data_IF_993502221799
#
_entry.id   IF_993502221799
#
_cell.length_a   1.000
_cell.length_b   1.000
_cell.length_c   1.000
_cell.angle_alpha   90.00
_cell.angle_beta   90.00
_cell.angle_gamma   90.00
#
_symmetry.space_group_name_H-M   'P 1'
#
loop_
_entity.id
_entity.type
_entity.pdbx_description
1 polymer ?
#
# COMPACT_ATOMS: atom_id res chain seq x y z
N UNK A 1 -65.03 -24.06 27.28
CA UNK A 1 -65.01 -23.09 26.57
C UNK A 1 -63.74 -22.12 27.07
N UNK A 2 -62.41 -21.21 26.15
CA UNK A 2 -61.40 -21.09 26.77
C UNK A 2 -60.22 -22.40 27.27
N UNK A 3 -59.37 -22.15 26.11
CA UNK A 3 -57.75 -22.52 26.92
C UNK A 3 -56.99 -22.66 25.67
N UNK A 4 -57.53 -23.17 24.60
CA UNK A 4 -56.28 -23.80 23.55
C UNK A 4 -56.11 -22.91 22.54
N UNK A 5 -56.05 -21.79 22.72
CA UNK A 5 -55.82 -21.05 21.24
C UNK A 5 -54.80 -19.65 21.25
N UNK A 6 -54.05 -20.22 22.63
CA UNK A 6 -52.97 -19.45 23.08
C UNK A 6 -51.47 -20.19 22.54
N UNK A 7 -51.55 -21.12 22.20
CA UNK A 7 -50.47 -22.13 21.65
C UNK A 7 -49.69 -22.51 20.61
N UNK A 8 -51.02 -21.41 19.83
CA UNK A 8 -50.55 -21.68 18.12
C UNK A 8 -49.93 -20.28 17.62
N UNK A 9 -49.63 -19.45 18.88
CA UNK A 9 -49.04 -18.32 18.39
C UNK A 9 -47.28 -17.85 18.35
N UNK A 10 -46.63 -18.92 19.20
CA UNK A 10 -45.42 -18.93 19.84
C UNK A 10 -44.81 -19.77 18.77
N UNK A 11 -45.38 -20.25 17.35
CA UNK A 11 -44.05 -20.62 16.61
C UNK A 11 -44.18 -19.78 14.72
N UNK A 12 -44.24 -19.10 14.85
CA UNK A 12 -44.15 -17.42 14.19
C UNK A 12 -42.20 -17.48 14.18
N UNK A 13 -41.72 -18.05 13.25
CA UNK A 13 -40.76 -18.12 12.33
C UNK A 13 -39.88 -16.96 12.99
N UNK A 14 -39.18 -17.75 14.36
CA UNK A 14 -37.63 -17.28 14.49
C UNK A 14 -36.76 -18.37 13.73
N UNK A 15 -37.52 -18.69 12.48
CA UNK A 15 -36.33 -18.78 11.12
C UNK A 15 -35.91 -17.03 10.77
N UNK A 16 -34.94 -16.65 11.89
CA UNK A 16 -33.75 -16.07 10.95
C UNK A 16 -32.75 -16.63 10.41
N UNK A 17 -33.26 -17.34 9.49
CA UNK A 17 -32.18 -17.85 9.24
C UNK A 17 -31.00 -17.04 8.94
N UNK A 18 -29.76 -16.96 9.13
CA UNK A 18 -28.53 -16.85 8.81
C UNK A 18 -28.65 -16.26 7.37
N UNK A 19 -29.59 -14.96 7.29
CA UNK A 19 -28.98 -14.48 5.84
C UNK A 19 -27.56 -14.66 6.10
N UNK A 20 -27.04 -15.10 5.18
CA UNK A 20 -25.01 -15.11 5.05
C UNK A 20 -25.33 -13.71 4.31
N UNK A 21 -24.97 -12.82 4.82
CA UNK A 21 -24.90 -11.50 4.10
C UNK A 21 -23.57 -11.61 2.84
N UNK A 22 -24.26 -11.77 1.67
CA UNK A 22 -23.49 -11.68 0.23
C UNK A 22 -23.10 -10.72 0.20
N UNK A 23 -22.02 -10.42 0.90
CA UNK A 23 -21.12 -8.98 0.34
C UNK A 23 -20.28 -9.06 -1.13
N UNK A 24 -21.78 -8.59 -1.77
CA UNK A 24 -21.23 -8.28 -2.88
C UNK A 24 -19.88 -7.21 -3.44
N UNK A 25 -18.94 -7.19 -3.84
CA UNK A 25 -18.08 -6.07 -3.64
C UNK A 25 -18.00 -5.41 -5.17
N UNK A 26 -19.30 -4.95 -5.55
CA UNK A 26 -19.99 -4.29 -6.95
C UNK A 26 -19.01 -3.21 -6.93
N UNK A 27 -18.62 -2.35 -6.05
CA UNK A 27 -17.72 -1.28 -6.26
C UNK A 27 -16.12 -0.98 -5.82
N UNK A 28 -15.52 -2.27 -5.49
CA UNK A 28 -14.46 -2.93 -4.68
C UNK A 28 -13.05 -2.52 -5.77
N UNK A 29 -12.27 -1.58 -5.78
CA UNK A 29 -10.73 -1.81 -6.88
C UNK A 29 -10.40 -3.19 -6.40
N UNK A 30 -10.81 -4.18 -8.04
CA UNK A 30 -10.67 -5.45 -8.06
C UNK A 30 -9.79 -5.47 -9.27
N UNK A 31 -8.48 -5.19 -9.03
CA UNK A 31 -7.66 -5.44 -10.27
C UNK A 31 -7.38 -6.58 -10.69
N UNK A 32 -7.09 -6.80 -12.43
CA UNK A 32 -7.64 -8.25 -13.05
C UNK A 32 -6.43 -7.92 -14.77
N UNK A 33 -5.63 -8.34 -14.87
CA UNK A 33 -5.72 -8.62 -15.99
C UNK A 33 -6.24 -8.77 -17.22
N UNK A 34 -6.04 -7.89 -18.13
CA UNK A 34 -7.05 -7.80 -19.58
C UNK A 34 -7.45 -8.99 -20.35
N UNK A 35 -6.65 -9.87 -20.58
CA UNK A 35 -6.94 -10.99 -21.14
C UNK A 35 -8.04 -12.14 -20.10
N UNK A 36 -8.61 -11.85 -18.59
CA UNK A 36 -9.44 -12.57 -18.16
C UNK A 36 -10.91 -11.86 -18.04
N UNK A 37 -11.24 -10.98 -19.05
CA UNK A 37 -11.95 -9.93 -18.66
C UNK A 37 -12.73 -9.44 -17.34
N UNK A 38 -14.17 -9.14 -17.81
CA UNK A 38 -15.18 -8.59 -16.52
C UNK A 38 -15.07 -9.51 -15.58
N UNK A 39 -14.25 -9.88 -14.11
CA UNK A 39 -14.58 -10.58 -13.45
C UNK A 39 -15.31 -9.25 -11.77
N UNK A 40 -16.24 -10.47 -11.56
CA UNK A 40 -16.12 -10.08 -10.15
C UNK A 40 -15.70 -10.40 -8.75
N UNK A 41 -15.94 -10.28 -7.24
CA UNK A 41 -15.75 -10.93 -6.58
C UNK A 41 -16.61 -11.17 -5.63
N UNK A 42 -16.71 -11.72 -4.70
CA UNK A 42 -17.96 -12.29 -3.77
C UNK A 42 -17.10 -12.99 -2.90
N UNK A 43 -17.49 -12.61 -1.73
CA UNK A 43 -16.65 -13.07 -0.09
C UNK A 43 -18.36 -13.82 0.06
N UNK A 44 -18.28 -15.13 0.64
CA UNK A 44 -19.19 -15.81 1.30
C UNK A 44 -18.44 -16.22 2.37
N UNK A 45 -18.98 -17.04 3.32
CA UNK A 45 -18.49 -17.44 4.44
C UNK A 45 -17.89 -19.17 4.52
N UNK A 46 -17.65 -19.53 3.31
CA UNK A 46 -16.81 -20.51 2.99
C UNK A 46 -15.36 -20.20 2.06
N UNK A 47 -15.43 -18.74 1.90
CA UNK A 47 -14.42 -18.30 1.01
C UNK A 47 -14.58 -17.13 -0.06
N UNK A 48 -13.72 -17.14 -1.17
CA UNK A 48 -13.80 -16.36 -2.14
C UNK A 48 -14.29 -16.72 -3.44
N UNK A 49 -15.42 -16.39 -4.14
CA UNK A 49 -15.35 -16.63 -5.09
C UNK A 49 -15.52 -15.46 -6.53
N UNK A 50 -14.58 -15.81 -7.67
CA UNK A 50 -14.76 -15.27 -8.73
C UNK A 50 -15.85 -15.38 -9.40
N UNK A 51 -16.25 -14.68 -9.69
CA UNK A 51 -17.53 -14.81 -11.05
C UNK A 51 -16.96 -14.41 -12.10
N UNK A 52 -16.53 -15.09 -13.41
CA UNK A 52 -15.90 -14.85 -14.54
C UNK A 52 -17.47 -15.41 -15.33
N UNK A 53 -17.26 -14.73 -16.50
CA UNK A 53 -19.02 -14.75 -18.01
C UNK A 53 -20.05 -15.32 -17.01
N UNK A 54 -20.47 -14.63 -15.68
CA UNK A 54 -21.27 -15.30 -15.18
C UNK A 54 -21.27 -16.67 -14.13
N UNK A 55 -20.00 -17.57 -14.72
CA UNK A 55 -19.91 -18.50 -13.56
C UNK A 55 -19.01 -18.00 -12.53
N UNK A 56 -19.40 -18.83 -11.23
CA UNK A 56 -18.76 -18.84 -9.94
C UNK A 56 -17.78 -19.83 -10.30
N UNK A 57 -16.60 -19.21 -9.61
CA UNK A 57 -15.35 -20.35 -9.51
C UNK A 57 -14.93 -20.26 -8.28
N UNK A 58 -14.82 -20.90 -7.16
CA UNK A 58 -14.14 -20.97 -6.01
C UNK A 58 -12.83 -20.80 -5.98
N UNK A 59 -12.23 -20.43 -5.15
CA UNK A 59 -11.17 -19.71 -4.75
C UNK A 59 -10.38 -21.07 -3.20
N UNK A 60 -9.59 -21.74 -3.51
CA UNK A 60 -9.36 -22.31 -2.50
C UNK A 60 -7.97 -21.71 -1.75
N UNK A 61 -8.52 -21.84 -0.37
CA UNK A 61 -7.83 -21.04 0.72
C UNK A 61 -6.25 -20.80 0.86
N UNK A 62 -5.61 -22.04 0.35
CA UNK A 62 -4.07 -21.88 -0.15
C UNK A 62 -4.08 -21.12 -1.40
N UNK A 63 -4.54 -20.60 -2.22
CA UNK A 63 -4.20 -19.54 -3.10
C UNK A 63 -4.82 -18.23 -2.92
N UNK A 64 -5.46 -17.98 -1.88
CA UNK A 64 -5.58 -16.44 -0.98
C UNK A 64 -4.66 -16.61 0.02
N UNK A 65 -4.33 -15.00 -0.24
CA UNK A 65 -3.27 -14.31 0.46
C UNK A 65 -3.84 -14.46 2.10
N UNK A 66 -2.80 -14.57 3.07
CA UNK A 66 -3.51 -15.21 4.75
C UNK A 66 -4.13 -14.09 5.12
N UNK A 67 -3.62 -12.61 4.74
CA UNK A 67 -4.21 -11.34 5.20
C UNK A 67 -5.54 -11.18 4.87
N UNK A 68 -5.80 -11.79 3.88
CA UNK A 68 -7.18 -11.84 3.27
C UNK A 68 -8.55 -13.02 4.01
N UNK A 69 -7.50 -14.18 4.20
CA UNK A 69 -8.41 -15.11 4.51
C UNK A 69 -8.83 -14.87 5.83
N UNK A 70 -8.20 -13.98 6.99
CA UNK A 70 -8.87 -14.04 8.44
C UNK A 70 -9.59 -12.47 8.47
N UNK A 71 -9.97 -12.11 7.66
CA UNK A 71 -10.81 -11.11 7.69
C UNK A 71 -12.17 -11.09 7.10
N UNK A 72 -13.03 -10.80 8.29
CA UNK A 72 -14.60 -10.14 8.12
C UNK A 72 -14.74 -9.66 6.90
N UNK A 73 -15.96 -9.57 6.36
CA UNK A 73 -16.49 -8.69 5.26
C UNK A 73 -16.30 -6.91 5.32
N UNK A 74 -16.42 -6.76 6.73
CA UNK A 74 -16.35 -5.43 7.52
C UNK A 74 -15.26 -5.56 7.21
N UNK A 75 -13.88 -5.90 7.65
CA UNK A 75 -12.81 -5.51 7.82
C UNK A 75 -12.24 -5.49 6.23
N UNK A 76 -12.82 -6.25 5.52
CA UNK A 76 -12.52 -6.22 4.25
C UNK A 76 -12.73 -4.50 3.50
N UNK A 77 -14.21 -4.78 3.38
CA UNK A 77 -14.36 -2.93 3.35
C UNK A 77 -13.61 -2.36 3.58
N UNK A 78 -12.69 -2.53 5.01
CA UNK A 78 -12.46 -1.44 5.64
C UNK A 78 -10.38 -1.45 4.96
N UNK A 79 -10.27 -2.76 4.49
CA UNK A 79 -9.38 -3.07 3.80
C UNK A 79 -9.37 -2.06 2.60
N UNK A 80 -10.22 -2.03 1.27
CA UNK A 80 -10.60 -1.57 0.36
C UNK A 80 -10.85 -0.42 0.04
N UNK A 81 -10.45 -0.07 1.36
CA UNK A 81 -10.56 1.91 1.45
C UNK A 81 -9.49 2.34 1.29
N UNK A 82 -8.27 1.26 1.48
CA UNK A 82 -6.93 2.01 1.56
C UNK A 82 -6.06 0.73 0.53
N UNK A 83 -6.61 -0.02 0.15
CA UNK A 83 -5.89 -1.19 -0.67
C UNK A 83 -6.81 -1.64 -1.92
N UNK A 84 -6.39 -2.75 -2.64
CA UNK A 84 -6.98 -3.33 -3.62
C UNK A 84 -6.95 -4.55 -3.80
N UNK A 85 -7.76 -5.37 -4.25
CA UNK A 85 -7.50 -7.02 -4.50
C UNK A 85 -7.21 -7.54 -5.77
N UNK A 86 -5.72 -7.65 -5.87
CA UNK A 86 -5.30 -8.51 -7.42
C UNK A 86 -6.06 -9.64 -7.49
N UNK A 87 -6.41 -10.20 -8.62
CA UNK A 87 -6.91 -11.61 -9.11
C UNK A 87 -6.00 -11.91 -10.28
N UNK A 88 -5.35 -12.73 -10.44
CA UNK A 88 -4.72 -13.65 -11.19
C UNK A 88 -5.04 -15.04 -11.70
N UNK A 89 -5.10 -15.58 -12.71
CA UNK A 89 -5.88 -16.86 -13.05
C UNK A 89 -4.22 -17.31 -13.58
N UNK A 90 -3.76 -19.01 -13.04
CA UNK A 90 -3.03 -19.97 -12.94
C UNK A 90 -3.32 -20.24 -14.54
N UNK A 91 -2.06 -20.99 -14.78
CA UNK A 91 -1.68 -21.59 -15.85
C UNK A 91 -2.94 -23.08 -15.88
N UNK A 92 -2.99 -23.54 -14.55
CA UNK A 92 -4.07 -24.75 -14.84
C UNK A 92 -5.62 -23.94 -14.32
N UNK A 93 -5.70 -22.47 -14.80
CA UNK A 93 -7.09 -22.37 -14.47
C UNK A 93 -7.35 -21.73 -13.10
N UNK A 94 -6.71 -21.94 -12.04
CA UNK A 94 -7.30 -21.72 -10.65
C UNK A 94 -6.81 -19.75 -10.64
N UNK A 95 -7.85 -19.66 -9.78
CA UNK A 95 -7.26 -18.20 -9.46
C UNK A 95 -6.53 -18.31 -7.99
N UNK A 96 -5.76 -17.18 -8.03
CA UNK A 96 -5.30 -16.36 -7.30
C UNK A 96 -5.54 -15.19 -6.36
N UNK A 97 -5.85 -15.13 -5.36
CA UNK A 97 -6.35 -13.87 -4.57
C UNK A 97 -5.08 -12.90 -3.99
N UNK A 98 -4.44 -11.66 -4.28
CA UNK A 98 -3.79 -10.99 -3.66
C UNK A 98 -4.45 -9.94 -2.89
N UNK A 99 -3.96 -9.27 -1.79
CA UNK A 99 -4.13 -8.29 -1.38
C UNK A 99 -3.11 -7.24 -1.68
N UNK A 100 -3.17 -6.12 -1.78
CA UNK A 100 -2.42 -5.06 -2.23
C UNK A 100 -2.89 -4.10 -1.52
N UNK A 101 -2.58 -3.73 -0.13
CA UNK A 101 -2.62 -2.26 0.38
C UNK A 101 -2.02 -1.37 -0.39
N UNK A 102 -2.89 -0.26 -0.82
CA UNK A 102 -2.31 1.00 -0.95
C UNK A 102 -1.58 1.47 0.45
N UNK A 103 -0.54 1.49 0.89
CA UNK A 103 0.18 1.71 1.86
C UNK A 103 0.99 3.24 1.49
N UNK A 104 1.08 3.83 1.98
CA UNK A 104 2.30 4.95 1.18
C UNK A 104 3.33 4.00 0.68
N UNK A 105 3.27 3.19 0.31
CA UNK A 105 4.46 2.33 -0.33
C UNK A 105 5.49 3.17 -1.22
N UNK A 106 6.21 3.89 -0.67
CA UNK A 106 7.13 4.74 -1.65
C UNK A 106 6.70 5.48 -2.30
N UNK A 107 5.76 5.90 -2.26
CA UNK A 107 5.28 7.47 -2.35
C UNK A 107 6.19 8.59 -1.85
N UNK A 108 5.72 9.55 -1.55
CA UNK A 108 6.11 10.48 -1.49
C UNK A 108 6.63 10.70 -0.13
N UNK A 109 6.30 9.77 0.93
CA UNK A 109 7.14 9.41 2.22
C UNK A 109 8.36 8.87 1.81
N UNK A 110 8.79 7.99 1.05
CA UNK A 110 10.00 7.37 0.67
C UNK A 110 10.75 8.64 -0.31
N UNK A 111 10.22 8.80 -1.14
CA UNK A 111 10.42 10.38 -2.16
C UNK A 111 11.19 11.59 -1.18
N UNK A 112 10.23 11.92 -0.09
CA UNK A 112 10.44 13.17 0.83
C UNK A 112 11.96 12.57 1.83
N UNK A 113 12.39 11.46 2.02
CA UNK A 113 13.15 11.21 2.85
C UNK A 113 13.98 10.66 2.33
N UNK A 114 14.26 10.06 1.07
CA UNK A 114 15.36 10.36 0.18
C UNK A 114 15.86 11.80 -0.32
N UNK A 115 15.10 12.73 -0.54
CA UNK A 115 15.23 13.52 -0.99
C UNK A 115 15.96 14.85 0.24
N UNK A 116 15.23 14.63 1.72
CA UNK A 116 16.33 14.88 2.85
C UNK A 116 17.61 14.48 3.11
N UNK A 117 17.89 12.72 3.27
CA UNK A 117 19.17 12.34 2.90
C UNK A 117 19.96 13.00 2.11
N UNK A 118 19.48 12.89 0.72
CA UNK A 118 20.65 13.31 -0.67
C UNK A 118 20.60 14.69 -0.02
N UNK A 119 20.14 15.75 0.02
CA UNK A 119 20.34 16.86 0.38
C UNK A 119 21.58 17.19 1.37
N UNK A 120 20.82 16.65 2.17
CA UNK A 120 22.03 16.83 3.50
C UNK A 120 23.19 16.20 3.15
N UNK A 121 23.05 14.84 2.99
CA UNK A 121 24.72 14.35 2.86
C UNK A 121 25.66 15.02 1.86
N UNK A 122 25.03 15.68 0.88
CA UNK A 122 25.51 17.00 -0.21
C UNK A 122 26.69 17.98 1.07
N UNK A 123 24.98 18.70 1.27
CA UNK A 123 25.75 19.90 2.53
C UNK A 123 27.01 19.16 3.75
N UNK A 124 26.81 18.17 4.07
CA UNK A 124 27.17 17.89 4.95
C UNK A 124 29.47 17.36 4.73
N UNK A 125 29.08 16.71 3.70
CA UNK A 125 30.63 16.72 2.88
C UNK A 125 30.96 18.16 2.14
N UNK A 126 30.59 18.78 1.24
CA UNK A 126 30.92 20.17 1.05
C UNK A 126 30.94 20.86 2.38
N UNK A 127 30.38 21.03 3.00
CA UNK A 127 30.75 22.19 4.24
C UNK A 127 31.87 21.76 5.18
N UNK A 128 31.82 20.07 5.44
CA UNK A 128 32.78 19.34 6.09
C UNK A 128 33.99 19.18 5.45
N UNK A 129 34.50 19.39 4.15
CA UNK A 129 35.68 20.08 3.39
C UNK A 129 36.46 21.01 3.61
N UNK A 130 35.57 22.15 3.33
CA UNK A 130 35.63 23.40 3.85
C UNK A 130 36.34 24.07 5.10
N UNK A 131 35.68 23.04 5.85
CA UNK A 131 35.77 22.93 7.44
C UNK A 131 37.27 22.46 7.95
N UNK A 132 37.59 21.42 6.87
CA UNK A 132 39.36 20.77 7.10
C UNK A 132 40.34 21.31 6.33
N UNK A 133 39.80 22.62 4.79
CA UNK A 133 40.57 23.11 4.33
C UNK A 133 41.14 24.19 4.99
N UNK A 134 39.91 24.95 5.58
CA UNK A 134 40.44 25.96 6.53
C UNK A 134 41.38 25.69 7.90
N UNK A 135 40.73 24.32 8.57
CA UNK A 135 41.71 24.27 9.56
C UNK A 135 43.13 23.94 9.38
N UNK A 136 43.44 24.07 8.21
CA UNK A 136 44.90 23.79 7.70
C UNK A 136 45.47 25.15 7.91
N UNK A 137 44.94 26.42 7.72
CA UNK A 137 45.58 27.58 7.43
C UNK A 137 45.62 28.35 8.77
N UNK A 138 45.84 27.85 10.17
CA UNK A 138 45.98 28.53 11.46
C UNK A 138 45.20 29.12 11.84
N UNK A 139 45.93 30.61 12.17
CA UNK A 139 44.97 31.71 12.59
C UNK A 139 43.94 32.35 11.77
N UNK A 140 44.40 31.89 10.07
CA UNK A 140 43.28 32.25 9.02
C UNK A 140 42.19 31.85 8.66
N UNK A 141 41.96 30.62 9.85
CA UNK A 141 40.96 29.50 9.19
C UNK A 141 39.38 29.81 9.17
N UNK A 142 39.11 31.03 9.84
CA UNK A 142 38.02 32.02 10.19
C UNK A 142 37.61 32.74 8.88
N UNK A 143 38.83 33.21 7.91
CA UNK A 143 39.00 33.90 6.82
C UNK A 143 38.88 32.85 5.43
N UNK A 144 39.66 32.01 5.75
CA UNK A 144 39.58 30.68 4.74
C UNK A 144 38.29 29.77 4.72
N UNK A 145 37.76 29.92 5.49
CA UNK A 145 36.20 29.12 5.59
C UNK A 145 35.46 30.21 4.77
N UNK A 146 35.19 31.11 5.61
CA UNK A 146 34.24 32.51 4.92
C UNK A 146 34.43 33.02 3.27
N UNK A 147 35.72 32.79 2.98
CA UNK A 147 36.01 32.69 1.30
C UNK A 147 35.81 31.62 0.66
N UNK A 148 36.29 30.36 1.31
CA UNK A 148 35.42 29.37 0.69
C UNK A 148 33.78 29.22 0.44
N UNK A 149 33.21 29.27 1.53
CA UNK A 149 32.12 29.08 1.51
C UNK A 149 31.45 30.30 0.47
N UNK A 150 32.45 31.17 0.57
CA UNK A 150 31.11 32.51 -0.07
C UNK A 150 31.28 32.01 -1.74
N UNK A 151 32.59 31.07 -2.22
CA UNK A 151 32.97 30.42 -3.37
C UNK A 151 31.89 29.53 -3.66
N UNK A 152 32.01 28.49 -2.72
CA UNK A 152 31.13 27.32 -2.94
C UNK A 152 29.83 26.79 -2.53
N UNK A 153 29.53 27.44 -1.95
CA UNK A 153 27.98 27.13 -1.26
C UNK A 153 27.07 27.55 -2.51
N UNK A 154 27.06 27.94 -3.70
CA UNK A 154 26.05 28.04 -4.94
C UNK A 154 26.43 26.60 -5.51
N UNK A 155 27.89 26.25 -5.50
CA UNK A 155 27.88 24.53 -5.71
C UNK A 155 27.44 23.26 -5.09
N UNK A 156 28.01 23.82 -3.67
CA UNK A 156 27.19 22.91 -3.00
C UNK A 156 25.47 22.83 -2.60
N UNK A 157 24.86 23.84 -2.86
CA UNK A 157 23.07 23.92 -3.07
C UNK A 157 22.98 23.00 -4.41
N UNK A 158 23.63 23.78 -5.42
CA UNK A 158 23.44 23.14 -7.08
C UNK A 158 23.53 21.55 -6.52
N UNK A 159 24.77 20.80 -6.55
CA UNK A 159 25.21 19.69 -6.16
C UNK A 159 23.81 18.71 -5.16
N UNK A 160 23.46 19.38 -4.10
CA UNK A 160 22.57 19.00 -3.13
C UNK A 160 21.47 18.79 -3.90
N UNK A 161 20.62 19.35 -4.57
CA UNK A 161 19.68 19.83 -5.12
C UNK A 161 19.42 18.46 -5.98
N UNK A 162 20.56 18.14 -6.98
CA UNK A 162 20.50 17.26 -7.96
C UNK A 162 20.50 15.70 -6.95
N UNK A 163 21.29 15.37 -6.17
CA UNK A 163 21.22 14.19 -5.06
C UNK A 163 20.25 14.24 -4.40
N UNK A 164 19.46 15.31 -3.98
CA UNK A 164 18.25 15.24 -3.38
C UNK A 164 16.77 14.38 -4.24
N UNK A 165 16.75 15.19 -5.39
CA UNK A 165 16.12 14.20 -6.43
C UNK A 165 16.56 13.08 -7.10
N UNK A 166 17.73 12.75 -7.31
CA UNK A 166 18.08 11.61 -7.23
C UNK A 166 18.17 10.04 -6.16
N UNK A 167 18.45 10.87 -5.18
CA UNK A 167 18.09 9.82 -4.05
C UNK A 167 16.49 9.43 -3.76
N UNK A 168 15.61 10.85 -3.94
CA UNK A 168 14.32 10.89 -3.66
C UNK A 168 13.48 10.30 -4.40
N UNK A 169 13.88 9.90 -5.97
CA UNK A 169 13.54 9.27 -6.82
C UNK A 169 13.47 7.48 -6.18
N UNK A 170 15.38 7.53 -6.09
CA UNK A 170 15.98 5.89 -5.59
C UNK A 170 14.94 5.53 -4.18
N UNK A 171 14.48 6.44 -3.46
CA UNK A 171 14.18 5.93 -1.96
C UNK A 171 12.14 5.99 -2.58
N UNK A 172 11.41 6.97 -3.35
CA UNK A 172 10.37 6.64 -3.90
C UNK A 172 10.39 5.32 -4.35
N UNK A 173 10.85 4.95 -5.24
CA UNK A 173 10.92 3.42 -6.59
C UNK A 173 11.04 2.15 -4.94
N UNK A 174 11.70 2.25 -3.78
CA UNK A 174 12.21 1.47 -3.60
C UNK A 174 11.85 1.17 -2.29
N UNK A 175 10.81 1.65 -2.24
CA UNK A 175 9.25 1.33 -1.21
C UNK A 175 8.20 1.38 -1.44
N UNK A 176 8.28 1.76 -2.97
CA UNK A 176 7.17 1.78 -3.88
C UNK A 176 6.31 0.86 -3.58
N UNK A 177 5.20 0.59 -3.82
CA UNK A 177 4.25 -0.48 -4.09
C UNK A 177 4.63 -1.51 -5.32
N UNK A 178 5.42 -2.71 -5.30
CA UNK A 178 5.88 -3.68 -6.02
C UNK A 178 4.83 -4.45 -6.67
#
# INVERSE_FOLDING_TARGET
MKIWVKMFLTAVCLSSGLVQAMVQLEHSPICAPTHLGEIGLVHHAKGFHVMQNGVAHEIQNCYVEPMLCERTPFQLIGFLKNGYIFVNQLSDGQFVLRGHCRGLGGGVGGATAGCLIGKFAVHFVGHGLIFIASSMTGPAAPATAAALEATFLPFIEAASNVAAIAVGIAGGVATGPV
#
